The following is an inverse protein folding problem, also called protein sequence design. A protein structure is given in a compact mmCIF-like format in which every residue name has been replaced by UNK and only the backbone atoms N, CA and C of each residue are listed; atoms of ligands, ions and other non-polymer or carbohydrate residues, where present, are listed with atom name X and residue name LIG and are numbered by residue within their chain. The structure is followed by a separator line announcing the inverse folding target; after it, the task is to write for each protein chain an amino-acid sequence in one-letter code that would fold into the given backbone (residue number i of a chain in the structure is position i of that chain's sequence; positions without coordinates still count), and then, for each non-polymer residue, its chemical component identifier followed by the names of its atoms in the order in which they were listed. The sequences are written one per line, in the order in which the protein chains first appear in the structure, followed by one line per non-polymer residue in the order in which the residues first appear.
data_IF_167518947052
#
_entry.id   IF_167518947052
#
_cell.length_a   1.000
_cell.length_b   1.000
_cell.length_c   1.000
_cell.angle_alpha   90.00
_cell.angle_beta   90.00
_cell.angle_gamma   90.00
#
_symmetry.space_group_name_H-M   'P 1'
#
loop_
_entity.id
_entity.type
_entity.pdbx_description
1 polymer ?
#
# COMPACT_ATOMS: atom_id res chain seq x y z
N UNK A 1 4.84 -6.78 -28.17
CA UNK A 1 4.45 -6.93 -26.92
C UNK A 1 2.62 -7.69 -26.72
N UNK A 2 2.84 -8.53 -25.71
CA UNK A 2 1.59 -9.33 -25.51
C UNK A 2 0.46 -7.88 -24.84
N UNK A 3 -0.64 -7.91 -25.69
CA UNK A 3 -1.78 -7.10 -25.89
C UNK A 3 -2.31 -6.53 -24.86
N UNK A 4 -2.37 -8.16 -23.91
CA UNK A 4 -3.36 -8.15 -22.43
C UNK A 4 -2.31 -7.73 -21.38
N UNK A 5 -1.11 -7.57 -21.56
CA UNK A 5 0.02 -6.92 -20.44
C UNK A 5 0.29 -5.78 -21.18
N UNK A 6 -0.05 -5.06 -22.60
CA UNK A 6 -0.16 -3.57 -22.36
C UNK A 6 -1.48 -3.02 -21.99
N UNK A 7 -2.55 -3.84 -22.14
CA UNK A 7 -4.18 -3.06 -21.40
C UNK A 7 -3.36 -2.43 -20.03
N UNK A 8 -3.12 -3.82 -18.96
CA UNK A 8 -2.98 -4.20 -18.07
C UNK A 8 -2.04 -2.59 -17.48
N UNK A 9 -0.94 -2.64 -18.21
CA UNK A 9 -0.42 -1.21 -17.90
C UNK A 9 -0.74 0.14 -17.98
N UNK A 10 -1.94 0.04 -19.31
CA UNK A 10 -2.43 1.31 -19.68
C UNK A 10 -3.40 1.58 -18.46
N UNK A 11 -4.23 0.48 -18.02
CA UNK A 11 -5.25 0.73 -16.70
C UNK A 11 -4.27 1.50 -15.33
N UNK A 12 -3.38 0.21 -15.15
CA UNK A 12 -2.39 0.77 -14.15
C UNK A 12 -2.10 2.21 -14.04
N UNK A 13 -1.62 2.76 -15.43
CA UNK A 13 -1.12 4.31 -15.40
C UNK A 13 -2.48 4.99 -15.56
N UNK A 14 -3.23 4.99 -15.76
CA UNK A 14 -4.70 5.74 -16.05
C UNK A 14 -5.06 5.93 -14.46
N UNK A 15 -5.13 4.54 -13.76
CA UNK A 15 -5.73 4.72 -12.39
C UNK A 15 -4.62 5.94 -11.85
N UNK A 16 -3.59 5.39 -11.59
CA UNK A 16 -2.42 6.22 -11.15
C UNK A 16 -2.78 7.54 -11.24
N UNK A 17 -2.55 8.31 -12.67
CA UNK A 17 -2.89 8.80 -13.11
C UNK A 17 -4.48 10.20 -12.68
N UNK A 18 -5.07 9.12 -12.24
CA UNK A 18 -6.53 9.74 -11.88
C UNK A 18 -6.74 9.91 -10.82
N UNK A 19 -5.62 9.35 -9.59
CA UNK A 19 -5.57 9.01 -8.14
C UNK A 19 -4.49 10.26 -7.65
N UNK A 20 -3.71 10.17 -8.29
CA UNK A 20 -2.41 11.26 -8.09
C UNK A 20 -1.73 12.42 -8.83
N UNK A 21 -2.97 12.55 -10.09
CA UNK A 21 -2.33 13.38 -10.53
C UNK A 21 -0.99 13.32 -11.80
N UNK A 22 -0.29 12.05 -11.42
CA UNK A 22 0.61 11.60 -12.36
C UNK A 22 2.00 12.15 -11.54
N UNK A 23 1.57 12.62 -10.33
CA UNK A 23 3.31 13.14 -9.57
C UNK A 23 3.68 11.77 -8.40
N UNK A 24 4.76 11.51 -8.83
CA UNK A 24 5.73 10.54 -7.83
C UNK A 24 5.55 11.20 -6.20
N UNK A 25 4.91 10.72 -5.68
CA UNK A 25 4.67 11.29 -4.06
C UNK A 25 6.18 10.71 -3.40
N UNK A 26 7.27 10.13 -4.09
CA UNK A 26 7.63 9.25 -3.13
C UNK A 26 9.25 10.18 -3.92
N UNK A 27 9.26 10.60 -4.80
CA UNK A 27 10.53 11.16 -5.44
C UNK A 27 10.36 13.00 -4.62
N UNK A 28 9.10 13.54 -4.16
CA UNK A 28 9.10 14.74 -3.87
C UNK A 28 9.29 14.81 -2.34
N UNK A 29 8.85 13.38 -1.48
CA UNK A 29 9.41 12.91 -0.08
C UNK A 29 10.64 12.96 0.04
N UNK A 30 11.24 12.24 -0.96
CA UNK A 30 12.72 12.13 -0.84
C UNK A 30 13.66 13.26 -1.04
N UNK A 31 13.31 14.18 -1.49
CA UNK A 31 13.96 15.86 -1.58
C UNK A 31 14.01 16.66 -0.60
N UNK A 32 12.84 15.96 0.69
CA UNK A 32 12.71 16.55 1.72
C UNK A 32 13.80 16.33 2.09
N UNK A 33 14.46 17.64 3.50
CA UNK A 33 15.35 17.77 4.37
C UNK A 33 15.04 16.42 5.58
N UNK A 34 15.18 15.38 6.31
CA UNK A 34 15.50 14.97 6.72
C UNK A 34 13.85 14.37 8.33
N UNK A 35 14.49 15.34 8.95
CA UNK A 35 13.37 16.26 9.65
C UNK A 35 11.99 16.65 9.06
N UNK A 36 11.77 17.10 8.05
CA UNK A 36 10.52 17.71 6.96
C UNK A 36 10.11 16.16 6.28
N UNK A 37 10.76 15.64 6.33
CA UNK A 37 10.05 14.17 5.95
C UNK A 37 9.41 13.33 6.50
N UNK A 38 10.64 13.45 7.68
CA UNK A 38 9.43 12.40 8.94
C UNK A 38 8.54 13.20 9.40
N UNK A 39 8.19 14.51 9.37
CA UNK A 39 7.30 15.22 9.70
C UNK A 39 6.28 15.20 8.32
N UNK A 40 6.00 15.29 7.30
CA UNK A 40 5.24 14.58 6.41
C UNK A 40 4.48 13.37 6.46
N UNK A 41 5.81 12.56 6.08
CA UNK A 41 5.10 10.92 6.54
C UNK A 41 4.35 10.69 7.55
N UNK A 42 5.00 11.05 8.75
CA UNK A 42 4.14 11.88 9.99
C UNK A 42 2.67 12.26 9.50
N UNK A 43 2.20 13.52 9.52
CA UNK A 43 1.49 14.02 8.68
C UNK A 43 0.22 13.36 8.17
N UNK A 44 0.83 12.35 7.20
CA UNK A 44 0.13 11.38 5.84
C UNK A 44 -0.08 10.57 6.50
N UNK A 45 0.84 9.66 7.16
CA UNK A 45 0.51 7.83 7.24
C UNK A 45 0.28 7.90 8.92
N UNK A 46 0.25 9.00 9.89
CA UNK A 46 0.05 8.63 11.38
C UNK A 46 -1.31 7.95 11.57
N UNK A 47 -2.09 8.52 10.94
CA UNK A 47 -3.95 8.48 11.00
C UNK A 47 -3.89 6.74 10.86
N UNK A 48 -3.35 6.37 10.10
CA UNK A 48 -3.34 4.91 9.31
C UNK A 48 -3.29 3.82 10.24
N UNK A 49 -1.14 4.50 10.88
CA UNK A 49 -1.05 3.55 11.69
C UNK A 49 -1.51 3.80 13.28
N UNK A 50 -2.48 4.66 13.71
CA UNK A 50 -3.04 4.54 15.04
C UNK A 50 -4.27 3.57 14.54
N UNK A 51 -5.29 3.70 13.54
CA UNK A 51 -5.72 2.69 13.17
C UNK A 51 -6.18 1.19 13.27
N UNK A 52 -4.88 0.74 13.23
CA UNK A 52 -4.45 -0.44 13.32
C UNK A 52 -3.80 -0.50 14.93
N UNK A 53 -4.85 -1.78 15.83
CA UNK A 53 -5.22 -1.58 17.15
C UNK A 53 -3.56 -2.20 17.32
N UNK A 54 -3.18 -2.78 16.88
CA UNK A 54 -1.69 -3.21 16.88
C UNK A 54 -0.41 -2.46 17.27
N UNK A 55 -0.70 -1.00 16.33
CA UNK A 55 0.47 0.08 16.63
C UNK A 55 -0.37 0.91 17.69
N UNK A 56 -1.97 0.52 17.83
CA UNK A 56 -2.19 2.17 18.77
C UNK A 56 -1.60 2.04 19.78
N UNK A 57 -1.10 1.39 20.95
CA UNK A 57 -0.09 1.12 22.06
C UNK A 57 0.90 1.12 22.02
N UNK A 58 1.18 1.54 20.63
CA UNK A 58 3.31 1.39 20.80
C UNK A 58 3.48 3.11 21.04
N UNK A 59 4.83 2.97 21.21
CA UNK A 59 5.61 4.45 21.79
C UNK A 59 5.61 5.44 20.20
N UNK A 60 5.30 6.56 20.12
CA UNK A 60 5.59 7.25 19.00
C UNK A 60 7.17 7.29 18.15
N UNK A 61 8.26 7.01 18.65
CA UNK A 61 9.45 6.95 18.07
C UNK A 61 9.12 5.50 17.55
N UNK A 62 8.49 4.38 17.66
CA UNK A 62 8.26 3.52 17.17
C UNK A 62 7.39 3.43 15.97
N UNK A 63 6.16 4.31 15.76
CA UNK A 63 5.39 4.93 15.32
C UNK A 63 5.88 5.55 13.93
N UNK A 64 6.97 6.33 14.19
CA UNK A 64 7.86 7.14 13.37
C UNK A 64 8.79 6.00 12.34
N UNK A 65 9.19 5.42 13.56
CA UNK A 65 10.07 4.04 12.64
C UNK A 65 9.12 3.16 11.54
N UNK A 66 8.35 3.11 12.01
CA UNK A 66 7.34 2.15 10.89
C UNK A 66 7.15 3.33 9.92
N UNK A 67 6.53 4.62 9.90
CA UNK A 67 6.05 5.80 9.43
C UNK A 67 7.27 5.58 7.73
N UNK A 68 8.72 5.89 8.70
CA UNK A 68 9.14 6.13 7.34
C UNK A 68 10.10 4.91 6.68
N UNK A 69 9.37 3.39 6.62
CA UNK A 69 9.90 2.61 6.18
C UNK A 69 8.46 2.42 5.06
N UNK A 70 7.23 2.74 5.43
CA UNK A 70 5.97 2.75 4.71
C UNK A 70 6.13 3.08 3.22
N UNK A 71 5.88 2.50 2.29
CA UNK A 71 5.51 2.71 1.30
C UNK A 71 4.56 2.34 0.61
N UNK A 72 3.74 3.58 -0.39
CA UNK A 72 2.46 3.20 -0.72
C UNK A 72 2.90 2.23 -2.17
N UNK A 73 1.92 1.16 -2.18
CA UNK A 73 1.56 -0.02 -2.76
C UNK A 73 0.28 0.45 -3.64
N UNK A 74 0.11 0.47 -5.19
CA UNK A 74 -1.41 0.48 -5.83
C UNK A 74 -1.45 -0.98 -6.36
N UNK A 75 -2.27 -1.91 -6.27
CA UNK A 75 -2.70 -2.79 -6.97
C UNK A 75 -4.12 -2.65 -7.81
N UNK A 76 -4.42 -3.51 -8.91
CA UNK A 76 -5.29 -3.31 -9.24
C UNK A 76 -6.69 -4.73 -9.39
N UNK A 77 -7.88 -4.45 -9.54
CA UNK A 77 -9.01 -5.52 -9.39
C UNK A 77 -8.51 -6.78 -10.28
N UNK A 78 -8.42 -7.77 -9.14
CA UNK A 78 -7.70 -9.08 -9.95
C UNK A 78 -6.33 -9.21 -9.58
N UNK A 79 -5.63 -8.25 -9.55
CA UNK A 79 -4.17 -8.79 -8.85
C UNK A 79 -3.85 -9.32 -7.94
N UNK A 80 -3.39 -10.72 -7.81
CA UNK A 80 -2.54 -11.09 -7.05
C UNK A 80 -1.59 -10.42 -5.95
N UNK A 81 -1.67 -9.99 -4.35
CA UNK A 81 -0.73 -9.69 -3.92
C UNK A 81 0.10 -10.73 -3.10
N UNK A 82 -0.36 -11.57 -2.69
CA UNK A 82 0.56 -12.53 -2.35
C UNK A 82 -0.01 -14.05 -2.67
N UNK A 83 0.61 -14.68 -2.50
CA UNK A 83 0.35 -16.49 -2.95
C UNK A 83 0.54 -17.51 -1.86
N UNK A 84 0.03 -18.30 -1.50
CA UNK A 84 -0.02 -19.22 -0.79
C UNK A 84 1.76 -20.25 -1.20
N UNK A 85 2.18 -20.66 0.07
CA UNK A 85 3.34 -20.99 0.04
C UNK A 85 5.06 -20.71 -0.90
N UNK A 86 4.40 -19.14 -0.39
CA UNK A 86 5.67 -17.96 -0.64
C UNK A 86 6.25 -17.16 0.44
N UNK A 87 7.23 -17.31 0.82
CA UNK A 87 8.18 -16.73 1.84
C UNK A 87 7.20 -15.22 2.27
N UNK A 88 6.16 -15.04 3.67
CA UNK A 88 5.89 -13.73 3.73
C UNK A 88 7.29 -13.07 4.57
N UNK A 89 7.84 -12.20 3.33
CA UNK A 89 8.17 -10.98 3.88
C UNK A 89 8.27 -9.27 4.19
N UNK A 90 6.40 -9.39 3.83
CA UNK A 90 6.26 -8.23 3.78
C UNK A 90 4.94 -8.11 4.39
N UNK A 91 4.92 -6.93 5.53
CA UNK A 91 3.07 -6.18 5.58
C UNK A 91 2.79 -5.48 5.04
N UNK A 92 1.11 -5.46 4.78
CA UNK A 92 0.67 -4.50 4.17
C UNK A 92 -0.56 -3.38 4.87
N UNK A 93 -0.77 -2.86 5.06
CA UNK A 93 -2.11 -1.65 5.43
C UNK A 93 -2.78 -1.48 4.57
N UNK A 94 -4.03 -1.96 4.25
CA UNK A 94 -5.42 -1.71 3.45
C UNK A 94 -5.77 -0.16 3.68
N UNK A 95 -5.11 1.06 3.40
CA UNK A 95 -5.64 2.14 3.22
C UNK A 95 -6.98 2.48 2.53
N UNK A 96 -7.30 1.96 1.44
CA UNK A 96 -8.09 2.10 0.49
C UNK A 96 -8.80 0.50 -0.14
N UNK A 97 -9.77 0.58 -0.51
CA UNK A 97 -10.66 -0.61 -1.73
C UNK A 97 -10.57 -1.77 0.05
N UNK A 98 -10.85 -2.92 -0.81
CA UNK A 98 -11.36 -3.92 -0.08
C UNK A 98 -9.70 -5.51 -1.11
N UNK A 99 -9.48 -6.07 0.07
CA UNK A 99 -8.69 -6.98 -0.35
C UNK A 99 -9.24 -8.87 -0.02
N UNK A 100 -9.28 -9.99 -0.86
CA UNK A 100 -9.98 -11.15 -1.07
C UNK A 100 -9.29 -12.02 -0.77
N UNK A 101 -9.11 -12.70 0.42
CA UNK A 101 -8.70 -13.76 1.02
C UNK A 101 -9.48 -14.82 0.65
N UNK A 102 -8.45 -15.60 -0.27
CA UNK A 102 -9.35 -17.25 -0.75
C UNK A 102 -8.82 -18.10 -1.04
N UNK A 103 -8.64 -19.06 -1.26
CA UNK A 103 -8.28 -20.29 -1.92
C UNK A 103 -7.16 -20.28 -3.01
N UNK A 104 -6.04 -21.37 -3.44
CA UNK A 104 -5.36 -21.00 -3.94
C UNK A 104 -5.24 -20.79 -5.02
N UNK A 105 -6.91 -21.25 -5.64
CA UNK A 105 -7.72 -21.66 -6.94
C UNK A 105 -8.42 -20.10 -7.24
N UNK A 106 -8.56 -18.93 -6.28
CA UNK A 106 -9.72 -18.17 -5.98
C UNK A 106 -10.92 -18.34 -6.10
N UNK A 107 -11.39 -19.29 -5.96
CA UNK A 107 -12.77 -19.65 -6.27
C UNK A 107 -13.46 -19.47 -4.74
N UNK A 108 -12.86 -19.65 -3.54
CA UNK A 108 -13.70 -19.82 -2.43
C UNK A 108 -13.09 -18.73 -2.12
N UNK A 109 -13.95 -17.76 -1.66
CA UNK A 109 -13.08 -17.01 -0.78
C UNK A 109 -13.37 -17.14 0.60
N UNK A 110 -12.53 -16.42 1.66
CA UNK A 110 -12.31 -17.12 2.98
C UNK A 110 -12.83 -15.42 4.26
N UNK A 111 -12.50 -14.53 3.22
CA UNK A 111 -12.83 -13.66 4.09
C UNK A 111 -12.29 -12.30 3.15
N UNK A 112 -13.02 -11.27 3.16
CA UNK A 112 -12.25 -9.67 2.87
C UNK A 112 -12.58 -8.90 3.84
N UNK A 113 -10.96 -8.30 3.56
CA UNK A 113 -10.65 -7.17 4.29
C UNK A 113 -10.79 -5.61 3.86
N UNK A 114 -11.12 -5.32 4.15
CA UNK A 114 -11.59 -3.82 4.31
C UNK A 114 -10.27 -2.71 4.95
N UNK A 115 -10.42 -1.86 4.13
CA UNK A 115 -9.79 -0.09 4.89
C UNK A 115 -11.03 -0.02 5.94
#
# INVERSE_FOLDING_TARGET
LDLVLADKVQRYYDYLFSRQGGVDEESIVDELPGPLRQRVAMYVNGSSIDAVPFFSSCEETLKQLIVSVLRPRVFLPGDTITQQGEVGTEMFLIERGQVVVSSENGKIPFCTLCA
#
